data_IF_318147044371
#
_entry.id   IF_318147044371
#
_cell.length_a   1.000
_cell.length_b   1.000
_cell.length_c   1.000
_cell.angle_alpha   90.00
_cell.angle_beta   90.00
_cell.angle_gamma   90.00
#
_symmetry.space_group_name_H-M   'P 1'
#
loop_
_entity.id
_entity.type
_entity.pdbx_description
1 polymer ?
#
# COMPACT_ATOMS: atom_id res chain seq x y z
N UNK A 1 26.16 -3.49 29.60
CA UNK A 1 26.98 -3.41 28.42
C UNK A 1 28.15 -4.24 28.77
N UNK A 2 27.96 -5.53 27.92
CA UNK A 2 29.25 -6.48 28.07
C UNK A 2 28.59 -6.91 26.48
N UNK A 3 29.93 -6.60 25.71
CA UNK A 3 29.91 -7.52 24.07
C UNK A 3 29.76 -9.24 24.18
N UNK A 4 29.04 -9.37 22.86
CA UNK A 4 29.21 -10.96 22.74
C UNK A 4 29.52 -10.90 20.99
N UNK A 5 30.47 -11.37 20.04
CA UNK A 5 31.05 -11.67 19.13
C UNK A 5 30.29 -12.98 18.34
N UNK A 6 29.75 -12.89 17.15
CA UNK A 6 29.86 -13.66 16.14
C UNK A 6 29.26 -15.05 16.12
N UNK A 7 28.14 -15.78 15.53
CA UNK A 7 27.69 -15.69 14.73
C UNK A 7 25.85 -15.37 14.00
N UNK A 8 25.74 -13.91 14.27
CA UNK A 8 24.34 -13.29 13.88
C UNK A 8 25.05 -12.20 13.63
N UNK A 9 25.10 -11.55 12.34
CA UNK A 9 26.03 -10.32 12.43
C UNK A 9 25.26 -9.19 12.26
N UNK A 10 25.24 -9.11 14.10
CA UNK A 10 24.52 -7.72 14.59
C UNK A 10 25.87 -6.75 15.13
N UNK A 11 25.88 -5.77 14.59
CA UNK A 11 26.72 -4.72 14.95
C UNK A 11 26.08 -4.08 16.26
N UNK A 12 26.07 -4.35 17.50
CA UNK A 12 25.30 -4.22 18.56
C UNK A 12 24.37 -3.30 18.87
N UNK A 13 23.48 -3.84 19.43
CA UNK A 13 22.97 -2.78 20.51
C UNK A 13 21.62 -3.31 21.14
N UNK A 14 21.42 -2.97 22.14
CA UNK A 14 20.42 -3.92 23.48
C UNK A 14 18.75 -4.08 23.07
N UNK A 15 18.25 -5.02 23.07
CA UNK A 15 16.71 -5.57 23.57
C UNK A 15 16.70 -5.18 25.01
N UNK A 16 15.78 -3.93 24.88
CA UNK A 16 15.17 -3.86 26.17
C UNK A 16 13.53 -3.78 25.94
N UNK A 17 13.06 -5.17 26.63
CA UNK A 17 11.14 -5.16 26.26
C UNK A 17 10.97 -4.56 28.40
N UNK A 18 10.15 -3.33 28.47
CA UNK A 18 9.96 -3.13 29.69
C UNK A 18 8.74 -3.20 29.87
N UNK A 19 8.60 -4.32 30.49
CA UNK A 19 6.83 -4.67 31.08
C UNK A 19 7.07 -3.94 32.60
N UNK A 20 6.07 -3.03 32.36
CA UNK A 20 5.51 -2.55 33.63
C UNK A 20 6.46 -2.23 35.44
N UNK A 21 5.92 -2.09 36.67
CA UNK A 21 6.33 -2.01 37.65
C UNK A 21 6.67 -3.37 38.02
N UNK A 22 6.81 -4.68 37.75
CA UNK A 22 7.35 -5.89 38.09
C UNK A 22 7.69 -6.51 37.46
N UNK A 23 9.72 -6.67 37.58
CA UNK A 23 10.37 -7.59 37.15
C UNK A 23 10.14 -9.19 37.61
N UNK A 24 10.00 -9.89 36.05
CA UNK A 24 9.84 -11.16 36.22
C UNK A 24 11.04 -11.81 35.25
N UNK A 25 11.92 -12.31 35.84
CA UNK A 25 13.19 -12.78 34.73
C UNK A 25 12.96 -14.03 34.20
N UNK A 26 12.54 -14.28 33.13
CA UNK A 26 12.52 -15.53 32.08
C UNK A 26 13.88 -15.10 31.63
N UNK A 27 14.59 -16.27 32.85
CA UNK A 27 16.14 -17.26 31.94
C UNK A 27 15.18 -18.19 31.05
N UNK A 28 16.04 -18.35 29.44
CA UNK A 28 16.02 -18.97 28.91
C UNK A 28 17.54 -19.70 29.16
N UNK A 29 17.67 -20.78 29.72
CA UNK A 29 19.01 -21.83 29.54
C UNK A 29 18.94 -22.75 28.32
N UNK A 30 19.96 -22.42 27.69
CA UNK A 30 20.04 -23.49 26.41
C UNK A 30 21.15 -23.52 26.75
N UNK A 31 22.42 -24.60 26.86
CA UNK A 31 23.65 -25.20 26.60
C UNK A 31 23.13 -25.86 25.67
N UNK A 32 24.04 -25.32 24.39
CA UNK A 32 24.48 -26.54 23.23
C UNK A 32 23.85 -27.44 22.08
N UNK A 33 23.21 -26.54 21.78
CA UNK A 33 22.75 -26.97 19.83
C UNK A 33 21.96 -25.77 19.19
N UNK A 34 22.56 -25.93 17.96
CA UNK A 34 21.71 -25.01 16.97
C UNK A 34 20.58 -24.53 17.11
N UNK A 35 20.41 -23.11 17.01
CA UNK A 35 18.92 -22.42 16.85
C UNK A 35 19.00 -22.47 15.35
N UNK A 36 18.55 -23.40 14.81
CA UNK A 36 17.56 -23.32 13.39
C UNK A 36 16.41 -22.74 14.18
N UNK A 37 16.17 -21.50 13.41
CA UNK A 37 14.89 -20.74 13.81
C UNK A 37 14.12 -21.50 12.35
N UNK A 38 13.46 -23.08 12.87
CA UNK A 38 12.58 -23.54 11.92
C UNK A 38 10.96 -23.80 12.72
N UNK A 39 11.29 -23.55 14.06
CA UNK A 39 9.90 -23.50 14.66
C UNK A 39 9.38 -22.22 15.69
N UNK A 40 8.70 -21.40 15.54
CA UNK A 40 8.05 -20.17 16.30
C UNK A 40 8.72 -18.97 16.18
N UNK A 41 8.22 -18.33 15.27
CA UNK A 41 7.64 -16.91 15.03
C UNK A 41 8.04 -16.24 16.52
N UNK A 42 7.92 -15.27 16.86
CA UNK A 42 8.30 -13.82 18.17
C UNK A 42 6.71 -13.78 18.08
N UNK A 43 6.45 -15.52 19.17
CA UNK A 43 5.10 -15.58 18.88
C UNK A 43 4.55 -13.70 19.71
N UNK A 44 3.33 -13.13 19.34
CA UNK A 44 2.08 -12.42 19.92
C UNK A 44 2.71 -11.47 21.22
N UNK A 45 3.50 -10.54 19.95
CA UNK A 45 3.44 -9.62 20.89
C UNK A 45 2.35 -8.73 21.22
N UNK A 46 1.83 -8.63 22.34
CA UNK A 46 0.68 -7.83 23.06
C UNK A 46 1.41 -6.72 23.70
N UNK A 47 1.02 -5.30 23.08
CA UNK A 47 1.24 -4.35 24.37
C UNK A 47 2.60 -3.12 24.23
N UNK A 48 3.71 -3.54 23.36
CA UNK A 48 5.30 -3.24 23.66
C UNK A 48 5.38 -2.56 22.93
N UNK A 49 6.49 -1.16 23.01
CA UNK A 49 7.17 -0.55 21.86
C UNK A 49 8.23 -1.36 22.03
N UNK A 50 8.66 -1.60 20.38
CA UNK A 50 9.73 -2.42 19.52
C UNK A 50 11.21 -0.97 19.00
N UNK A 51 12.19 -1.36 19.17
CA UNK A 51 13.53 -0.05 18.74
C UNK A 51 14.54 -1.44 18.58
N UNK A 52 14.95 -1.61 17.47
CA UNK A 52 15.89 -1.74 16.75
C UNK A 52 17.07 -1.54 15.89
N UNK A 53 18.15 -1.10 16.23
CA UNK A 53 18.68 -0.56 15.51
C UNK A 53 19.59 -0.90 14.01
N UNK A 54 18.89 -2.16 13.73
CA UNK A 54 19.22 -3.10 12.59
C UNK A 54 19.13 -4.18 12.18
N UNK A 55 18.20 -4.61 11.71
CA UNK A 55 17.45 -6.04 11.66
C UNK A 55 17.79 -6.92 10.49
N UNK A 56 18.44 -8.09 10.24
CA UNK A 56 18.21 -8.66 9.37
C UNK A 56 17.58 -10.36 9.43
N UNK A 57 16.42 -10.39 9.35
CA UNK A 57 15.69 -11.49 9.52
C UNK A 57 15.01 -12.58 8.40
N UNK A 58 15.22 -13.84 8.29
CA UNK A 58 14.66 -14.02 7.69
C UNK A 58 13.74 -15.43 8.00
N UNK A 59 12.65 -15.40 7.45
CA UNK A 59 11.57 -16.42 7.63
C UNK A 59 10.94 -17.25 6.20
N UNK A 60 11.29 -18.41 6.29
CA UNK A 60 11.12 -19.09 5.36
C UNK A 60 10.47 -20.02 5.11
N UNK A 61 9.19 -20.08 6.31
CA UNK A 61 8.06 -20.93 6.32
C UNK A 61 6.96 -20.03 6.73
N UNK A 62 6.96 -18.54 7.05
CA UNK A 62 5.38 -18.01 7.82
C UNK A 62 5.44 -16.67 7.31
N UNK A 63 4.98 -15.84 7.90
CA UNK A 63 4.61 -14.24 7.78
C UNK A 63 5.35 -13.89 8.87
N UNK A 64 6.04 -12.36 8.38
CA UNK A 64 6.87 -11.78 9.23
C UNK A 64 7.95 -12.23 9.19
N UNK A 65 9.64 -11.50 8.86
CA UNK A 65 10.84 -12.28 8.71
C UNK A 65 11.01 -11.85 10.17
N UNK A 66 10.53 -10.63 10.60
CA UNK A 66 10.69 -9.88 12.30
C UNK A 66 9.74 -10.35 13.26
N UNK A 67 8.39 -9.87 13.10
CA UNK A 67 7.36 -10.69 14.09
C UNK A 67 6.51 -10.89 12.58
N UNK A 68 5.59 -11.01 13.91
CA UNK A 68 4.20 -11.78 13.37
C UNK A 68 3.15 -11.02 14.77
N UNK A 69 2.57 -9.91 14.33
CA UNK A 69 1.54 -9.14 15.54
C UNK A 69 0.32 -9.49 15.42
N UNK A 70 -0.41 -10.10 16.80
CA UNK A 70 -1.76 -10.26 16.45
C UNK A 70 -2.81 -9.34 17.58
N UNK A 71 -3.34 -7.91 16.86
CA UNK A 71 -3.86 -6.93 18.18
C UNK A 71 -5.00 -7.34 18.35
N UNK A 72 -5.46 -7.63 19.32
CA UNK A 72 -7.14 -7.77 19.42
C UNK A 72 -7.78 -6.84 20.57
N UNK A 73 -8.96 -6.79 21.11
CA UNK A 73 -9.22 -5.89 22.44
C UNK A 73 -8.70 -4.88 23.36
N UNK A 74 -8.85 -3.83 22.27
CA UNK A 74 -7.82 -2.62 22.02
C UNK A 74 -6.47 -2.77 22.87
N UNK A 75 -5.57 -3.96 21.80
CA UNK A 75 -4.36 -3.90 22.03
C UNK A 75 -3.83 -2.69 21.54
N UNK A 76 -2.42 -2.41 21.79
CA UNK A 76 -1.24 -1.55 21.51
C UNK A 76 -0.28 -1.89 21.39
N UNK A 77 0.35 -1.91 19.97
CA UNK A 77 1.91 -1.55 19.56
C UNK A 77 2.40 -0.54 18.99
N UNK A 78 3.42 -0.33 19.09
CA UNK A 78 4.80 0.49 18.43
C UNK A 78 6.04 -0.02 18.24
N UNK A 79 6.03 0.70 16.32
CA UNK A 79 8.12 0.51 16.47
C UNK A 79 8.50 1.81 16.19
N UNK A 80 9.82 2.03 16.85
CA UNK A 80 10.29 2.97 16.51
C UNK A 80 11.70 3.70 16.71
N UNK A 81 11.33 4.12 15.64
CA UNK A 81 13.47 4.80 15.32
C UNK A 81 14.07 3.70 14.93
N UNK A 82 13.43 2.46 13.94
CA UNK A 82 13.79 1.36 13.45
C UNK A 82 14.75 1.10 12.44
N UNK A 83 15.66 0.30 12.40
CA UNK A 83 15.93 -0.37 10.91
C UNK A 83 15.91 -1.69 10.34
N UNK A 84 15.57 -1.88 9.20
CA UNK A 84 14.75 -3.27 8.94
C UNK A 84 15.56 -3.67 7.82
N UNK A 85 16.54 -4.33 7.29
CA UNK A 85 17.44 -4.48 6.15
C UNK A 85 17.65 -5.95 5.54
N UNK A 86 16.94 -6.19 4.27
CA UNK A 86 16.89 -7.77 4.15
C UNK A 86 16.35 -8.73 4.97
N UNK A 87 15.10 -8.06 5.38
CA UNK A 87 13.99 -8.63 5.83
C UNK A 87 13.01 -9.77 4.99
N UNK A 88 13.20 -10.93 5.28
CA UNK A 88 12.18 -11.93 4.53
C UNK A 88 11.26 -13.17 4.96
N UNK A 89 9.95 -12.76 4.00
CA UNK A 89 8.57 -13.45 4.61
C UNK A 89 8.90 -14.10 3.28
N UNK A 90 8.38 -15.73 3.81
CA UNK A 90 7.81 -16.53 2.47
C UNK A 90 6.50 -16.02 2.00
N UNK A 91 5.59 -15.56 3.08
CA UNK A 91 4.12 -15.30 2.35
C UNK A 91 3.71 -13.07 2.76
N UNK A 92 3.57 -13.51 4.31
CA UNK A 92 3.49 -11.66 3.98
C UNK A 92 4.09 -10.72 5.00
N UNK A 93 4.43 -9.72 4.83
CA UNK A 93 5.41 -8.90 5.27
C UNK A 93 6.75 -9.28 5.62
N UNK A 94 7.62 -8.77 4.52
CA UNK A 94 8.89 -9.18 4.60
C UNK A 94 9.68 -8.96 6.09
N UNK A 95 9.41 -7.84 6.36
CA UNK A 95 9.79 -7.63 8.10
C UNK A 95 8.28 -7.33 9.12
N UNK A 96 7.23 -7.52 8.68
CA UNK A 96 6.02 -7.66 9.92
C UNK A 96 4.94 -8.05 8.58
N UNK A 97 4.38 -9.19 9.75
CA UNK A 97 2.69 -9.64 9.35
C UNK A 97 2.51 -8.75 10.53
N UNK A 98 1.11 -7.98 10.35
CA UNK A 98 0.02 -7.30 11.51
C UNK A 98 -1.28 -7.50 11.03
N UNK A 99 -2.24 -8.38 12.16
CA UNK A 99 -3.33 -8.25 12.81
C UNK A 99 -3.52 -7.49 13.79
N UNK A 100 -4.85 -6.48 13.17
CA UNK A 100 -5.42 -5.37 13.82
C UNK A 100 -6.74 -5.63 14.10
N UNK A 101 -7.50 -6.01 15.59
CA UNK A 101 -9.04 -6.35 15.25
C UNK A 101 -9.52 -5.21 17.05
N UNK A 102 -10.68 -5.48 16.62
CA UNK A 102 -11.29 -5.28 17.83
C UNK A 102 -10.80 -3.64 18.86
N UNK A 103 -10.34 -2.81 17.52
CA UNK A 103 -10.10 -1.14 18.34
C UNK A 103 -8.79 -1.22 18.75
N UNK A 104 -7.59 -2.52 18.58
CA UNK A 104 -6.34 -2.56 18.39
C UNK A 104 -5.74 -1.15 17.79
N UNK A 105 -4.24 -1.06 17.98
CA UNK A 105 -3.82 -0.02 17.46
C UNK A 105 -2.38 -0.54 16.82
N UNK A 106 -1.61 -0.30 16.34
CA UNK A 106 0.01 -0.39 15.60
C UNK A 106 0.36 0.94 14.88
N UNK A 107 1.37 1.28 15.82
CA UNK A 107 2.44 2.65 15.25
C UNK A 107 3.77 2.62 14.59
N UNK A 108 3.59 3.30 13.55
CA UNK A 108 5.25 3.32 13.37
C UNK A 108 5.77 4.68 13.69
N UNK A 109 6.14 5.01 14.18
CA UNK A 109 7.15 6.17 14.84
C UNK A 109 8.06 6.64 15.12
N UNK A 110 8.72 7.71 14.28
CA UNK A 110 9.86 8.46 13.81
C UNK A 110 10.55 7.60 12.92
N UNK A 111 11.64 7.78 12.56
CA UNK A 111 12.22 6.95 11.50
C UNK A 111 12.47 6.13 11.34
N UNK A 112 11.78 5.31 10.94
CA UNK A 112 11.98 3.64 10.84
C UNK A 112 11.89 3.47 9.34
N UNK A 113 13.26 2.80 8.87
CA UNK A 113 13.84 2.74 7.22
C UNK A 113 13.54 0.74 7.36
N UNK A 114 12.90 0.59 6.31
CA UNK A 114 12.74 -0.74 5.88
C UNK A 114 13.39 -0.81 4.67
N UNK A 115 14.66 -1.40 4.31
CA UNK A 115 15.48 -1.67 3.22
C UNK A 115 15.46 -3.30 2.58
N UNK A 116 15.42 -3.12 1.41
CA UNK A 116 15.57 -4.80 0.58
C UNK A 116 14.38 -5.38 1.73
N UNK A 117 13.82 -5.34 2.08
CA UNK A 117 12.38 -6.37 2.39
C UNK A 117 11.92 -6.83 1.58
N UNK A 118 11.55 -8.07 1.83
CA UNK A 118 10.39 -9.16 0.20
C UNK A 118 9.61 -10.02 1.27
N UNK A 119 8.68 -10.47 0.74
CA UNK A 119 7.97 -11.42 0.45
C UNK A 119 8.05 -12.21 -0.84
N UNK A 120 8.34 -13.39 -0.60
CA UNK A 120 8.73 -14.31 -1.55
C UNK A 120 7.57 -15.25 -2.34
N UNK A 121 6.66 -15.53 -1.74
CA UNK A 121 5.65 -16.21 -2.28
C UNK A 121 4.16 -16.15 -1.84
N UNK A 122 3.33 -16.70 -2.26
CA UNK A 122 1.86 -16.56 -1.56
C UNK A 122 1.21 -17.47 -0.85
N UNK A 123 0.43 -17.68 -0.31
CA UNK A 123 -0.04 -18.91 0.89
C UNK A 123 -0.76 -20.08 0.29
N UNK A 124 -1.35 -19.29 -1.02
CA UNK A 124 -1.82 -20.90 -1.45
C UNK A 124 -2.43 -20.09 -3.09
N UNK A 125 -3.13 -21.41 -4.16
CA UNK A 125 -3.24 -20.78 -5.38
C UNK A 125 -4.03 -20.23 -4.85
N UNK A 126 -4.31 -18.82 -5.72
CA UNK A 126 -5.60 -17.77 -5.31
C UNK A 126 -5.47 -17.03 -4.28
N UNK A 127 -4.71 -17.13 -3.19
CA UNK A 127 -4.38 -16.23 -2.39
C UNK A 127 -3.12 -15.58 -2.60
N UNK A 128 -3.81 -14.03 -2.52
CA UNK A 128 -2.06 -13.33 -2.70
C UNK A 128 -1.80 -12.65 -1.93
N UNK A 129 -1.03 -12.74 -1.45
CA UNK A 129 0.55 -12.72 0.08
C UNK A 129 1.33 -11.45 -0.76
N UNK A 130 1.28 -10.71 0.15
CA UNK A 130 1.58 -9.08 0.17
C UNK A 130 2.37 -8.16 0.58
N UNK A 131 3.00 -7.10 0.68
CA UNK A 131 3.89 -5.96 1.72
C UNK A 131 4.89 -6.78 1.73
N UNK A 132 5.92 -6.11 0.77
CA UNK A 132 7.01 -6.43 1.10
C UNK A 132 7.81 -6.13 2.19
N UNK A 133 7.97 -5.11 2.91
CA UNK A 133 8.25 -4.96 4.26
C UNK A 133 7.50 -5.30 5.33
N UNK A 134 5.60 -4.59 4.79
CA UNK A 134 4.76 -4.71 5.54
C UNK A 134 3.51 -5.16 5.07
N UNK A 135 2.71 -6.40 5.83
CA UNK A 135 1.49 -6.68 5.38
C UNK A 135 0.73 -6.20 7.22
N UNK A 136 -0.60 -5.45 6.58
CA UNK A 136 -1.35 -4.83 7.75
C UNK A 136 -2.71 -5.35 7.30
N UNK A 137 -3.02 -6.07 8.20
CA UNK A 137 -4.64 -5.98 7.81
C UNK A 137 -5.34 -5.45 9.25
N UNK A 138 -6.32 -5.13 9.32
CA UNK A 138 -6.88 -3.80 10.05
C UNK A 138 -8.67 -4.00 9.97
N UNK A 139 -9.37 -4.33 11.01
CA UNK A 139 -10.71 -5.09 10.90
C UNK A 139 -11.47 -4.75 11.63
N UNK A 140 -12.18 -4.30 11.80
CA UNK A 140 -13.51 -3.84 13.01
C UNK A 140 -13.44 -2.13 13.29
N UNK A 141 -14.54 -1.80 13.56
CA UNK A 141 -14.39 -0.03 14.40
C UNK A 141 -12.86 0.39 15.36
N UNK A 142 -12.62 1.03 15.34
CA UNK A 142 -11.48 1.82 16.41
C UNK A 142 -9.99 0.93 15.63
N UNK A 143 -9.80 0.06 14.96
CA UNK A 143 -8.62 -0.72 14.75
C UNK A 143 -8.20 0.31 13.55
N UNK A 144 -6.45 0.33 14.57
CA UNK A 144 -5.85 1.45 13.30
C UNK A 144 -4.61 1.02 12.95
N UNK A 145 -3.85 1.01 11.66
CA UNK A 145 -2.39 0.89 11.52
C UNK A 145 -1.95 2.65 11.55
N UNK A 146 -1.08 3.31 11.72
CA UNK A 146 -0.72 4.83 11.86
C UNK A 146 0.54 4.53 11.84
N UNK A 147 1.22 5.54 10.82
CA UNK A 147 2.82 5.54 10.47
C UNK A 147 2.61 7.54 10.55
N UNK A 148 3.14 7.92 11.63
CA UNK A 148 3.23 9.42 12.24
C UNK A 148 4.03 9.84 11.60
N UNK A 149 5.22 9.91 11.14
CA UNK A 149 6.22 10.83 10.33
C UNK A 149 7.47 10.42 9.96
N UNK A 150 8.03 10.02 8.47
CA UNK A 150 9.16 10.07 8.32
C UNK A 150 9.52 8.35 8.00
N UNK A 151 9.24 7.83 8.20
CA UNK A 151 9.29 6.62 7.50
C UNK A 151 9.58 6.15 5.93
N UNK A 152 10.62 5.40 6.14
CA UNK A 152 11.46 5.49 4.59
C UNK A 152 11.63 4.18 4.68
N UNK A 153 11.18 3.91 2.95
CA UNK A 153 11.17 2.05 2.24
C UNK A 153 11.68 2.42 0.97
N UNK A 154 12.60 1.80 0.54
CA UNK A 154 14.00 1.33 -0.27
C UNK A 154 13.98 0.15 -0.76
N UNK A 155 13.90 -0.30 -1.74
CA UNK A 155 14.21 -1.47 -2.60
C UNK A 155 13.55 -2.55 -2.19
N UNK A 156 12.39 -2.84 -1.26
CA UNK A 156 11.55 -3.73 -0.84
C UNK A 156 10.63 -4.50 -2.09
N UNK A 157 10.33 -5.54 -2.14
CA UNK A 157 9.85 -6.46 -3.12
C UNK A 157 8.11 -7.79 -2.72
N UNK A 158 7.50 -7.34 -3.28
CA UNK A 158 6.47 -8.95 -2.98
C UNK A 158 6.23 -9.29 -4.15
N UNK A 159 6.30 -10.39 -4.02
CA UNK A 159 5.93 -11.17 -5.16
C UNK A 159 4.57 -11.29 -5.79
N UNK A 160 3.37 -10.66 -5.08
CA UNK A 160 2.02 -10.30 -5.44
C UNK A 160 1.78 -8.81 -5.69
N UNK A 161 1.67 -8.43 -4.33
CA UNK A 161 0.63 -7.28 -3.74
C UNK A 161 1.05 -6.04 -2.78
N UNK A 162 2.07 -5.01 -3.71
CA UNK A 162 2.23 -3.94 -2.72
C UNK A 162 3.59 -3.94 -1.73
N UNK A 163 4.99 -3.55 -3.05
CA UNK A 163 6.28 -3.94 -2.96
C UNK A 163 6.70 -3.58 -1.30
N UNK A 164 6.10 -2.66 -0.87
CA UNK A 164 6.64 -1.79 0.35
C UNK A 164 5.64 -2.50 1.30
N UNK A 165 4.52 -1.90 0.89
CA UNK A 165 2.91 -2.03 2.09
C UNK A 165 1.93 -2.98 1.43
N UNK A 166 1.28 -3.61 2.37
CA UNK A 166 0.30 -4.16 1.71
C UNK A 166 -0.55 -4.01 2.91
N UNK A 167 -2.13 -3.14 2.51
CA UNK A 167 -2.80 -2.34 3.52
C UNK A 167 -4.08 -3.25 2.87
N UNK A 168 -5.19 -3.80 3.94
CA UNK A 168 -6.54 -3.99 4.10
C UNK A 168 -6.99 -3.57 5.08
N UNK A 169 -7.84 -3.10 5.10
CA UNK A 169 -8.99 -2.49 6.01
C UNK A 169 -9.83 -2.89 5.66
N UNK A 170 -11.07 -2.99 6.41
CA UNK A 170 -12.14 -3.19 6.16
C UNK A 170 -13.19 -3.54 7.49
N UNK A 171 -14.36 -3.81 7.74
CA UNK A 171 -15.59 -3.29 8.60
C UNK A 171 -14.89 -2.33 9.44
N UNK A 172 -15.19 -0.63 9.02
CA UNK A 172 -14.50 0.38 9.59
C UNK A 172 -13.14 0.53 10.18
N UNK A 173 -12.24 -0.20 9.47
CA UNK A 173 -11.05 -0.31 10.13
C UNK A 173 -10.05 0.47 9.62
N UNK A 174 -9.17 1.54 10.09
CA UNK A 174 -8.49 2.69 9.89
C UNK A 174 -6.78 2.88 9.56
N UNK A 175 -6.66 3.26 8.13
CA UNK A 175 -4.93 3.21 8.37
C UNK A 175 -5.24 5.08 7.92
N UNK A 176 -3.75 5.79 8.47
CA UNK A 176 -3.59 6.98 8.16
C UNK A 176 -2.36 6.79 8.44
N UNK A 177 -1.59 7.17 7.11
CA UNK A 177 -0.29 6.98 6.73
C UNK A 177 0.44 8.73 6.43
N UNK A 178 1.31 8.92 7.29
CA UNK A 178 1.81 10.33 6.91
C UNK A 178 3.25 10.65 7.14
N UNK A 179 3.65 11.28 5.76
CA UNK A 179 5.41 11.35 5.69
C UNK A 179 5.86 10.38 5.89
N UNK A 180 5.56 9.54 4.67
CA UNK A 180 6.43 8.27 3.87
C UNK A 180 6.94 8.30 3.01
N UNK A 181 8.02 7.85 2.42
CA UNK A 181 8.94 7.40 1.09
C UNK A 181 8.77 6.54 0.69
N UNK A 182 8.25 6.41 -0.38
CA UNK A 182 8.87 4.64 -0.80
C UNK A 182 9.61 4.81 -2.39
N UNK A 183 10.63 3.92 -2.41
CA UNK A 183 11.08 4.04 -3.72
C UNK A 183 11.80 2.99 -3.98
N UNK A 184 11.70 2.99 -5.25
CA UNK A 184 12.49 1.96 -5.97
C UNK A 184 11.71 0.45 -5.25
N UNK A 185 10.37 0.50 -4.91
CA UNK A 185 9.58 -1.06 -4.85
C UNK A 185 9.02 -1.43 -6.00
N UNK A 186 8.69 -3.00 -5.80
CA UNK A 186 8.24 -3.78 -6.72
C UNK A 186 7.20 -4.92 -6.40
N UNK A 187 5.95 -4.81 -7.29
CA UNK A 187 5.75 -6.22 -6.99
C UNK A 187 4.14 -6.13 -8.63
N UNK A 188 3.52 -7.20 -8.43
CA UNK A 188 2.61 -7.26 -9.74
C UNK A 188 1.48 -6.56 -9.03
N UNK A 189 0.91 -6.27 -8.32
CA UNK A 189 0.20 -5.40 -8.07
C UNK A 189 0.79 -4.14 -7.33
N UNK A 190 0.57 -2.81 -7.39
CA UNK A 190 0.95 -1.96 -6.78
C UNK A 190 2.30 -2.01 -6.38
N UNK A 191 3.01 -1.19 -6.72
CA UNK A 191 4.56 -1.48 -7.20
C UNK A 191 4.75 -1.33 -5.24
N UNK A 192 4.50 0.24 -5.12
CA UNK A 192 4.77 0.74 -3.56
C UNK A 192 3.93 -0.32 -2.97
N UNK A 193 2.32 0.02 -3.31
CA UNK A 193 1.46 -0.22 -1.65
C UNK A 193 0.39 -0.64 -2.60
N UNK A 194 -0.47 -2.00 -1.81
CA UNK A 194 -1.46 -1.97 -2.20
C UNK A 194 -2.04 -1.76 -1.46
N UNK A 195 -3.47 -1.38 -1.53
CA UNK A 195 -4.94 -0.57 -0.49
C UNK A 195 -5.93 -1.52 -1.18
N UNK A 196 -6.31 -2.43 0.27
CA UNK A 196 -8.14 -2.92 -0.06
C UNK A 196 -8.48 -2.40 0.69
N UNK A 197 -10.00 -1.33 0.36
CA UNK A 197 -10.27 -0.53 1.06
C UNK A 197 -12.01 -1.18 1.32
N UNK A 198 -12.25 -2.31 2.31
CA UNK A 198 -13.62 -2.90 2.34
C UNK A 198 -14.94 -1.60 2.95
N UNK A 199 -15.56 -2.50 3.78
CA UNK A 199 -16.80 -2.15 3.93
C UNK A 199 -16.64 -1.01 4.88
N UNK A 200 -16.99 0.18 4.59
CA UNK A 200 -16.86 1.32 5.72
C UNK A 200 -15.40 2.04 6.06
N UNK A 201 -14.31 0.96 5.49
CA UNK A 201 -12.84 1.20 6.01
C UNK A 201 -12.51 2.73 5.22
N UNK A 202 -11.61 3.34 6.03
CA UNK A 202 -10.97 4.36 5.55
C UNK A 202 -9.19 4.34 5.28
N UNK A 203 -8.92 4.82 4.39
CA UNK A 203 -7.62 4.75 4.27
C UNK A 203 -6.84 6.36 3.96
N UNK A 204 -6.26 6.73 4.44
CA UNK A 204 -5.89 8.52 4.39
C UNK A 204 -4.15 8.33 4.35
N UNK A 205 -3.86 8.73 3.05
CA UNK A 205 -2.45 8.67 2.60
C UNK A 205 -1.62 10.42 2.65
N UNK A 206 -1.20 11.04 3.52
CA UNK A 206 -0.94 12.35 3.83
C UNK A 206 0.64 12.11 3.53
N UNK A 207 1.27 13.38 2.46
CA UNK A 207 2.85 13.59 2.22
C UNK A 207 3.04 11.98 2.12
N UNK A 208 2.43 11.37 1.42
CA UNK A 208 3.54 10.29 0.75
C UNK A 208 4.33 10.39 -0.43
N UNK A 209 5.80 10.24 -0.38
CA UNK A 209 6.43 9.92 -1.78
C UNK A 209 6.57 8.91 -2.41
N UNK A 210 6.03 8.53 -3.59
CA UNK A 210 6.11 7.01 -4.41
C UNK A 210 7.52 7.62 -5.55
N UNK A 211 8.07 6.99 -5.68
CA UNK A 211 9.43 7.30 -6.20
C UNK A 211 9.43 5.96 -6.89
N UNK A 212 10.21 5.99 -8.61
CA UNK A 212 10.91 4.90 -9.29
C UNK A 212 10.48 3.49 -8.95
N UNK A 213 8.47 3.41 -8.81
CA UNK A 213 8.25 1.93 -8.38
C UNK A 213 7.73 1.28 -9.59
N UNK A 214 7.39 -0.02 -9.80
CA UNK A 214 7.27 -0.35 -11.03
C UNK A 214 6.27 -1.97 -10.36
N UNK A 215 5.34 -2.04 -11.08
CA UNK A 215 4.52 -3.29 -11.02
C UNK A 215 3.58 -3.77 -12.48
N UNK A 216 3.06 -4.11 -12.48
CA UNK A 216 1.71 -4.85 -13.60
C UNK A 216 1.27 -3.76 -13.59
N UNK A 217 0.38 -3.48 -12.93
CA UNK A 217 -0.50 -2.23 -12.86
C UNK A 217 -0.54 -1.73 -11.25
N UNK A 218 -0.85 -0.73 -11.43
CA UNK A 218 -0.10 0.54 -10.13
C UNK A 218 0.91 0.86 -10.02
N UNK A 219 1.83 1.50 -10.64
CA UNK A 219 3.22 1.03 -10.73
C UNK A 219 3.86 1.46 -9.04
N UNK A 220 3.20 2.84 -9.00
CA UNK A 220 3.53 3.26 -7.59
C UNK A 220 2.27 2.73 -6.82
N UNK A 221 1.00 2.94 -6.76
CA UNK A 221 -0.47 2.63 -5.70
C UNK A 221 -1.52 1.46 -6.81
N UNK A 222 -1.67 0.34 -6.36
CA UNK A 222 -2.83 -0.44 -6.83
C UNK A 222 -4.18 0.10 -5.42
N UNK A 223 -5.22 0.87 -6.05
CA UNK A 223 -6.28 0.97 -4.85
C UNK A 223 -7.73 0.20 -4.89
N UNK A 224 -8.03 -1.26 -4.24
CA UNK A 224 -9.52 -1.38 -4.17
C UNK A 224 -10.20 -1.33 -3.25
N UNK A 225 -11.40 -0.17 -3.91
CA UNK A 225 -12.60 0.56 -3.35
C UNK A 225 -14.10 -0.52 -3.19
N UNK A 226 -13.93 -0.96 -2.21
CA UNK A 226 -15.54 -1.77 -2.02
C UNK A 226 -16.30 -1.05 -1.26
N UNK A 227 -17.53 -1.28 -1.11
CA UNK A 227 -18.83 -1.39 -0.19
C UNK A 227 -18.68 0.34 1.08
N UNK A 228 -18.53 1.27 0.48
CA UNK A 228 -17.99 2.63 1.14
C UNK A 228 -16.65 2.70 1.68
N UNK A 229 -16.27 2.02 0.92
CA UNK A 229 -14.50 2.23 1.71
C UNK A 229 -14.45 3.38 0.95
N UNK A 230 -13.09 4.16 1.29
CA UNK A 230 -12.19 5.22 1.19
C UNK A 230 -10.71 5.15 0.80
N UNK A 231 -10.21 5.54 -0.01
CA UNK A 231 -8.64 5.96 -0.11
C UNK A 231 -9.05 7.15 -0.47
N UNK A 232 -8.01 7.78 0.41
CA UNK A 232 -8.12 9.44 0.32
C UNK A 232 -6.32 9.92 0.21
N UNK A 233 -5.53 10.76 -0.86
CA UNK A 233 -4.28 11.20 -0.78
C UNK A 233 -4.74 12.47 -0.61
N UNK A 234 -4.02 13.20 0.84
CA UNK A 234 -4.12 14.40 0.98
C UNK A 234 -2.86 15.12 0.82
N UNK A 235 -2.80 16.28 1.63
CA UNK A 235 -1.26 17.03 1.99
C UNK A 235 -0.15 16.78 1.11
N UNK A 236 -0.06 17.53 -0.17
CA UNK A 236 1.10 17.23 -0.80
C UNK A 236 2.08 15.93 -1.18
N UNK A 237 0.69 14.59 -1.43
CA UNK A 237 1.34 13.38 -2.49
C UNK A 237 1.92 13.92 -3.50
N UNK A 238 2.98 12.73 -3.74
CA UNK A 238 4.01 13.25 -4.95
C UNK A 238 3.50 11.12 -5.66
N UNK A 239 3.94 11.27 -6.65
CA UNK A 239 3.26 9.87 -7.41
C UNK A 239 4.98 10.17 -8.65
N UNK A 240 5.79 9.81 -8.40
CA UNK A 240 6.88 10.51 -9.51
C UNK A 240 7.58 8.89 -10.13
N UNK A 241 7.50 8.98 -11.66
CA UNK A 241 8.39 7.86 -12.39
C UNK A 241 8.06 6.40 -11.90
N UNK A 242 6.69 6.32 -12.16
CA UNK A 242 6.26 4.94 -11.51
C UNK A 242 5.86 4.38 -12.49
N UNK A 243 5.84 3.18 -12.81
CA UNK A 243 6.07 2.20 -13.96
C UNK A 243 4.87 1.32 -14.51
N UNK A 244 3.42 1.07 -14.69
CA UNK A 244 2.64 -0.31 -15.02
C UNK A 244 3.05 -1.02 -16.31
N UNK A 245 4.08 -2.07 -15.96
CA UNK A 245 5.21 -2.67 -16.95
C UNK A 245 3.94 -3.53 -18.50
N UNK A 246 2.90 -4.37 -17.65
CA UNK A 246 2.53 -4.98 -18.50
C UNK A 246 1.06 -4.90 -18.36
N UNK A 247 0.06 -4.30 -17.74
CA UNK A 247 -1.31 -3.64 -16.85
C UNK A 247 -1.51 -1.97 -17.43
N UNK A 248 -2.34 -1.03 -16.46
CA UNK A 248 -3.03 -0.08 -16.44
C UNK A 248 -2.41 1.05 -15.20
N UNK A 249 -3.02 1.89 -15.48
CA UNK A 249 -2.05 2.90 -14.19
C UNK A 249 -0.61 2.81 -13.80
N UNK A 250 0.02 3.58 -14.51
CA UNK A 250 1.68 3.63 -14.44
C UNK A 250 1.83 4.09 -12.98
N UNK A 251 1.14 5.37 -12.66
CA UNK A 251 1.33 5.49 -10.95
C UNK A 251 0.10 5.05 -10.55
N UNK A 252 -1.30 5.14 -10.59
CA UNK A 252 -2.51 4.70 -10.06
C UNK A 252 -2.72 3.58 -10.36
N UNK A 253 -3.66 2.63 -10.25
CA UNK A 253 -4.49 1.90 -10.64
C UNK A 253 -6.16 1.83 -9.44
N UNK A 254 -7.17 2.41 -10.07
CA UNK A 254 -8.07 2.24 -8.42
C UNK A 254 -8.68 1.84 -9.50
N UNK A 255 -9.75 0.11 -8.50
CA UNK A 255 -10.58 -0.45 -9.09
C UNK A 255 -11.73 0.32 -7.89
N UNK A 256 -12.93 0.60 -8.56
CA UNK A 256 -14.01 1.06 -7.44
C UNK A 256 -15.59 0.06 -7.91
N UNK A 257 -16.09 -0.29 -6.63
CA UNK A 257 -17.29 -1.07 -6.91
C UNK A 257 -18.01 0.19 -6.06
N UNK A 258 -19.00 0.65 -6.91
CA UNK A 258 -19.69 1.45 -6.34
C UNK A 258 -21.48 0.98 -5.73
N UNK A 259 -21.40 -0.71 -5.85
CA UNK A 259 -22.27 -1.59 -5.20
C UNK A 259 -21.87 -2.15 -3.78
N UNK A 260 -23.00 -2.61 -3.01
CA UNK A 260 -24.44 -2.00 -2.96
C UNK A 260 -24.19 -0.31 -2.45
N UNK A 261 -22.62 -0.10 -1.59
CA UNK A 261 -22.93 1.69 -1.42
C UNK A 261 -21.48 2.46 -2.14
N UNK A 262 -21.62 3.52 -2.51
CA UNK A 262 -20.67 4.13 -3.13
C UNK A 262 -19.74 4.21 -2.21
N UNK A 263 -18.33 4.42 -3.19
CA UNK A 263 -17.12 4.80 -2.57
C UNK A 263 -16.72 5.67 -2.15
N UNK A 264 -15.68 6.50 -1.90
CA UNK A 264 -14.73 7.68 -1.98
C UNK A 264 -13.14 7.01 -2.59
N UNK A 265 -13.25 7.72 -3.63
CA UNK A 265 -11.79 7.96 -3.86
C UNK A 265 -11.62 9.92 -4.01
N UNK A 266 -10.44 9.92 -3.62
CA UNK A 266 -10.37 11.50 -3.54
C UNK A 266 -8.25 11.65 -3.16
N UNK A 267 -8.52 12.46 -4.28
CA UNK A 267 -7.14 13.60 -4.38
C UNK A 267 -7.25 14.94 -4.16
N UNK A 268 -6.88 15.33 -3.13
CA UNK A 268 -7.02 16.68 -2.52
C UNK A 268 -6.00 17.44 -2.86
N UNK A 269 -4.75 16.99 -2.55
CA UNK A 269 -3.59 17.42 -2.75
C UNK A 269 -2.60 16.86 -3.04
N UNK A 270 -2.44 15.93 -3.97
CA UNK A 270 -1.14 15.21 -5.42
C UNK A 270 -0.67 15.44 -6.40
N UNK A 271 0.65 15.38 -6.67
CA UNK A 271 1.29 15.55 -7.86
C UNK A 271 1.40 13.77 -8.46
N UNK A 272 1.18 13.71 -9.87
CA UNK A 272 1.10 12.31 -10.62
C UNK A 272 2.12 12.75 -11.49
N UNK A 273 3.72 12.68 -11.93
CA UNK A 273 4.13 12.83 -13.10
C UNK A 273 5.21 11.77 -13.53
N UNK A 274 5.70 11.68 -14.83
CA UNK A 274 6.43 10.98 -15.16
C UNK A 274 5.99 9.59 -15.20
N UNK A 275 4.97 9.23 -15.10
CA UNK A 275 4.64 7.77 -14.46
C UNK A 275 3.83 7.15 -15.90
N UNK A 276 4.35 6.05 -16.09
CA UNK A 276 4.26 4.97 -17.47
C UNK A 276 3.27 3.86 -17.66
N UNK A 277 2.23 3.64 -18.42
CA UNK A 277 1.78 2.70 -18.64
C UNK A 277 1.88 1.75 -19.95
N UNK A 278 2.54 1.13 -19.97
CA UNK A 278 3.21 -0.11 -20.76
C UNK A 278 1.88 -1.08 -21.40
N UNK A 279 2.21 -1.26 -22.79
CA UNK A 279 1.37 -1.99 -23.94
C UNK A 279 2.02 -3.24 -23.52
N UNK A 280 0.91 -4.87 -23.53
CA UNK A 280 1.64 -5.95 -23.59
C UNK A 280 0.54 -6.34 -24.36
N UNK A 281 1.20 -6.85 -25.39
CA UNK A 281 0.69 -7.36 -26.84
C UNK A 281 -0.07 -9.08 -26.52
N UNK A 282 0.67 -9.57 -24.82
CA UNK A 282 0.37 -11.07 -25.10
C UNK A 282 -0.80 -11.03 -24.14
N UNK A 283 -1.25 -10.01 -23.69
CA UNK A 283 -2.70 -10.32 -22.66
C UNK A 283 -3.85 -10.11 -23.88
N UNK A 284 -4.80 -11.04 -23.28
CA UNK A 284 -6.01 -10.66 -24.12
C UNK A 284 -6.97 -9.78 -23.76
N UNK A 285 -6.38 -8.80 -22.47
CA UNK A 285 -7.22 -7.82 -22.28
C UNK A 285 -6.80 -6.72 -22.41
N UNK A 286 -7.57 -5.20 -22.57
CA UNK A 286 -6.46 -4.22 -22.68
C UNK A 286 -5.74 -3.66 -21.65
N UNK A 287 -4.19 -3.15 -22.03
CA UNK A 287 -3.04 -2.82 -20.99
C UNK A 287 -2.61 -1.65 -21.81
N UNK A 288 -2.07 -0.92 -20.82
CA UNK A 288 -0.97 0.13 -21.73
C UNK A 288 -1.79 1.55 -21.44
N UNK A 289 -3.13 1.73 -20.56
CA UNK A 289 -3.60 2.66 -19.92
C UNK A 289 -3.86 3.69 -19.14
N UNK A 290 -3.95 5.01 -18.66
CA UNK A 290 -3.90 5.92 -17.93
C UNK A 290 -2.06 5.75 -17.16
N UNK A 291 -1.24 6.65 -18.19
CA UNK A 291 0.43 6.57 -17.67
C UNK A 291 0.30 6.98 -16.48
N UNK A 292 -0.42 8.38 -16.08
CA UNK A 292 -0.43 8.61 -14.01
C UNK A 292 -1.75 7.54 -13.35
N UNK A 293 -2.77 7.57 -14.21
CA UNK A 293 -4.06 7.19 -13.24
C UNK A 293 -4.93 6.21 -14.33
N UNK A 294 -5.12 5.46 -13.91
CA UNK A 294 -6.53 4.27 -14.44
C UNK A 294 -7.16 3.86 -13.48
N UNK A 295 -8.69 4.48 -13.78
CA UNK A 295 -9.78 4.06 -12.97
C UNK A 295 -10.37 3.52 -14.03
N UNK A 296 -11.35 1.65 -13.06
CA UNK A 296 -12.03 1.30 -13.47
C UNK A 296 -13.18 1.11 -12.48
N UNK A 297 -14.48 0.67 -12.60
CA UNK A 297 -15.38 0.06 -11.55
C UNK A 297 -16.50 -0.72 -12.03
N UNK A 298 -17.09 -0.84 -10.85
CA UNK A 298 -18.21 -1.65 -11.69
C UNK A 298 -19.40 -0.76 -10.70
N UNK A 299 -20.85 -1.23 -10.88
CA UNK A 299 -22.16 -0.02 -10.42
C UNK A 299 -21.93 1.55 -11.26
N UNK A 300 -23.15 1.67 -10.56
CA UNK A 300 -23.58 3.00 -11.21
C UNK A 300 -23.30 4.34 -9.95
N UNK A 301 -22.20 4.81 -10.45
CA UNK A 301 -21.41 6.67 -9.07
C UNK A 301 -22.57 7.02 -9.78
N UNK A 302 -22.68 7.63 -8.37
CA UNK A 302 -23.54 8.68 -8.02
C UNK A 302 -22.89 9.91 -7.72
N UNK A 303 -22.77 10.74 -9.10
CA UNK A 303 -22.17 12.02 -9.32
C UNK A 303 -22.65 13.33 -8.21
N UNK A 304 -23.79 12.97 -7.22
CA UNK A 304 -24.21 14.26 -6.11
C UNK A 304 -23.45 14.48 -5.49
N UNK A 305 -22.90 12.83 -4.84
CA UNK A 305 -22.06 12.60 -3.37
C UNK A 305 -20.95 13.32 -2.96
N UNK A 306 -20.54 13.45 -4.79
CA UNK A 306 -18.95 14.02 -4.75
C UNK A 306 -17.70 12.94 -4.14
N UNK A 307 -17.93 11.62 -4.34
CA UNK A 307 -17.32 11.32 -3.51
C UNK A 307 -15.86 10.76 -4.21
N UNK A 308 -16.18 10.98 -5.48
CA UNK A 308 -15.12 10.63 -6.48
C UNK A 308 -14.77 12.53 -6.64
N UNK A 309 -13.27 12.87 -6.28
CA UNK A 309 -12.95 14.10 -6.39
C UNK A 309 -11.77 14.28 -6.95
N UNK A 310 -10.89 14.59 -7.36
CA UNK A 310 -9.58 15.02 -8.37
C UNK A 310 -9.18 16.78 -8.21
N UNK A 311 -10.08 17.54 -7.44
CA UNK A 311 -9.95 18.72 -7.65
C UNK A 311 -8.37 19.48 -7.27
N UNK A 312 -7.75 18.69 -6.83
CA UNK A 312 -6.45 18.83 -6.13
C UNK A 312 -5.26 18.03 -6.70
N UNK A 313 -5.86 17.09 -7.52
CA UNK A 313 -4.52 16.40 -8.38
C UNK A 313 -3.75 17.74 -9.68
N UNK A 314 -2.74 17.25 -9.75
CA UNK A 314 -1.96 17.91 -10.61
C UNK A 314 -1.37 16.38 -11.14
N UNK A 315 -1.63 16.74 -12.82
CA UNK A 315 -1.11 15.14 -13.32
C UNK A 315 -0.55 16.19 -14.90
N UNK A 316 0.77 15.46 -15.24
CA UNK A 316 1.74 15.84 -16.13
C UNK A 316 2.65 15.11 -16.25
N UNK A 317 3.20 15.22 -17.92
CA UNK A 317 4.43 14.63 -18.35
C UNK A 317 4.51 12.97 -18.36
N UNK A 318 2.70 12.38 -17.86
CA UNK A 318 3.23 10.64 -18.03
C UNK A 318 2.75 10.81 -19.54
N UNK A 319 2.99 8.99 -19.49
CA UNK A 319 2.52 8.53 -20.84
C UNK A 319 1.95 7.04 -20.93
N UNK A 320 1.11 7.04 -21.70
CA UNK A 320 0.39 5.52 -21.67
C UNK A 320 0.46 4.98 -23.21
N UNK A 321 1.18 4.04 -23.18
CA UNK A 321 0.88 3.75 -24.89
C UNK A 321 0.00 3.05 -26.06
N UNK A 322 -1.11 3.09 -24.98
CA UNK A 322 -2.33 3.92 -25.75
C UNK A 322 -3.24 4.72 -25.45
N UNK A 323 -4.36 4.83 -24.96
CA UNK A 323 -5.24 6.30 -24.35
C UNK A 323 -4.29 6.60 -22.76
N UNK A 324 -5.43 7.87 -22.49
CA UNK A 324 -4.89 8.56 -21.28
C UNK A 324 -3.49 8.67 -21.16
N UNK A 325 -2.98 9.82 -21.48
CA UNK A 325 -1.49 9.84 -21.42
C UNK A 325 -1.50 10.18 -19.53
N UNK A 326 -2.28 11.21 -19.29
CA UNK A 326 -2.45 11.21 -17.53
C UNK A 326 -3.30 10.59 -16.84
N UNK A 327 -4.41 10.14 -17.60
CA UNK A 327 -6.17 9.59 -16.99
C UNK A 327 -6.96 9.21 -17.77
N UNK A 328 -7.05 7.70 -17.42
CA UNK A 328 -8.16 6.81 -18.04
C UNK A 328 -8.89 6.12 -17.33
N UNK A 329 -10.35 6.76 -17.70
CA UNK A 329 -11.41 6.22 -17.01
C UNK A 329 -12.56 5.59 -17.88
N UNK A 330 -12.64 4.78 -16.99
CA UNK A 330 -13.90 3.17 -17.32
C UNK A 330 -15.12 3.24 -16.22
N UNK A 331 -15.76 3.71 -16.01
CA UNK A 331 -17.12 3.73 -15.03
C UNK A 331 -18.33 3.62 -15.98
N UNK A 332 -19.51 3.54 -15.73
CA UNK A 332 -20.69 3.35 -16.55
C UNK A 332 -21.22 4.83 -16.79
N UNK A 333 -20.85 5.44 -15.58
CA UNK A 333 -21.65 7.15 -15.46
C UNK A 333 -20.37 7.79 -15.41
N UNK A 334 -19.50 7.71 -16.46
CA UNK A 334 -18.54 8.22 -16.57
C UNK A 334 -18.78 10.04 -16.58
N UNK A 335 -19.70 10.16 -18.39
CA UNK A 335 -19.99 11.26 -18.43
C UNK A 335 -20.89 12.26 -18.22
N UNK A 336 -21.62 11.70 -17.23
CA UNK A 336 -22.77 12.33 -15.99
C UNK A 336 -21.60 12.96 -14.78
N UNK A 337 -20.41 12.20 -14.53
CA UNK A 337 -19.49 12.86 -13.36
C UNK A 337 -18.40 13.91 -14.24
N UNK A 338 -18.49 14.09 -15.27
CA UNK A 338 -17.25 15.01 -16.16
C UNK A 338 -18.52 15.87 -16.25
N UNK A 339 -19.86 15.79 -16.54
CA UNK A 339 -20.88 17.02 -16.12
C UNK A 339 -21.29 17.67 -14.60
N UNK A 340 -20.38 17.28 -13.91
CA UNK A 340 -20.79 17.50 -12.97
C UNK A 340 -20.09 18.74 -11.94
N UNK A 341 -20.39 19.07 -11.09
CA UNK A 341 -20.32 20.16 -10.54
C UNK A 341 -20.23 22.18 -11.35
N UNK A 342 -18.80 22.69 -11.53
CA UNK A 342 -18.41 24.03 -12.35
C UNK A 342 -17.69 23.30 -13.04
N UNK A 343 -18.15 23.24 -14.54
CA UNK A 343 -17.04 22.55 -15.39
C UNK A 343 -16.23 21.40 -15.63
N UNK A 344 -16.64 20.51 -14.68
CA UNK A 344 -15.88 19.41 -14.78
C UNK A 344 -14.96 18.94 -13.66
N UNK A 345 -14.78 20.24 -12.70
CA UNK A 345 -14.22 20.77 -11.08
C UNK A 345 -13.53 19.57 -10.82
N UNK A 346 -14.62 18.18 -10.39
CA UNK A 346 -14.23 17.56 -9.84
C UNK A 346 -13.36 16.16 -10.56
N UNK A 347 -13.08 16.26 -11.77
CA UNK A 347 -12.49 15.13 -12.89
C UNK A 347 -11.51 15.53 -13.21
N UNK A 348 -11.44 16.92 -13.57
CA UNK A 348 -10.06 17.77 -14.28
C UNK A 348 -8.85 17.55 -13.66
N UNK A 349 -8.36 17.96 -12.45
CA UNK A 349 -7.20 18.31 -11.83
C UNK A 349 -6.66 19.71 -12.52
N UNK A 350 -5.59 19.40 -12.61
CA UNK A 350 -4.72 20.57 -13.72
C UNK A 350 -5.06 20.37 -15.25
N UNK A 351 -6.27 20.05 -15.71
CA UNK A 351 -6.58 19.88 -16.86
C UNK A 351 -7.10 20.88 -17.67
N UNK A 352 -6.72 21.66 -18.48
CA UNK A 352 -6.90 22.90 -19.28
C UNK A 352 -7.31 23.00 -20.77
N UNK A 353 -8.80 23.09 -20.98
CA UNK A 353 -9.40 22.78 -22.42
C UNK A 353 -8.54 23.64 -23.48
N UNK A 354 -7.84 24.65 -23.06
CA UNK A 354 -7.10 25.32 -24.15
C UNK A 354 -5.46 25.10 -24.62
N UNK A 355 -4.77 24.54 -23.51
CA UNK A 355 -3.75 23.67 -23.82
C UNK A 355 -3.03 23.14 -23.38
N UNK A 356 -4.20 22.32 -22.98
CA UNK A 356 -3.49 20.58 -22.22
C UNK A 356 -3.87 19.69 -23.76
N UNK A 357 -3.19 18.70 -23.59
CA UNK A 357 -3.67 17.48 -25.08
C UNK A 357 -4.73 16.87 -24.64
N UNK A 358 -5.59 16.69 -26.04
CA UNK A 358 -6.60 16.11 -25.92
C UNK A 358 -6.74 14.39 -25.32
N UNK A 359 -5.52 14.04 -25.77
CA UNK A 359 -4.98 12.57 -25.47
C UNK A 359 -4.54 12.36 -23.82
N UNK A 360 -4.31 13.63 -22.86
CA UNK A 360 -3.82 13.37 -21.38
C UNK A 360 -5.22 12.56 -20.46
N UNK A 361 -6.96 13.34 -20.94
CA UNK A 361 -7.73 12.62 -20.41
C UNK A 361 -8.44 12.16 -21.30
N UNK A 362 -8.51 10.90 -20.66
CA UNK A 362 -10.05 9.90 -21.54
C UNK A 362 -10.72 9.10 -20.67
N UNK A 363 -11.84 9.15 -20.79
CA UNK A 363 -13.37 8.54 -20.03
C UNK A 363 -14.18 7.94 -21.21
N UNK A 364 -14.42 6.37 -20.82
CA UNK A 364 -15.82 5.88 -21.71
C UNK A 364 -16.87 5.35 -20.53
N UNK A 365 -17.87 5.08 -21.08
CA UNK A 365 -18.97 4.64 -20.23
C UNK A 365 -19.14 3.31 -20.43
N UNK A 366 -18.35 2.59 -19.76
CA UNK A 366 -18.66 0.93 -19.50
C UNK A 366 -17.82 0.61 -17.94
N UNK A 367 -18.48 -0.88 -17.52
CA UNK A 367 -17.74 -1.16 -16.51
C UNK A 367 -16.32 -2.27 -16.80
N UNK A 368 -15.79 -2.29 -15.92
CA UNK A 368 -14.37 -2.85 -15.78
C UNK A 368 -14.84 -4.44 -16.72
N UNK A 369 -15.82 -5.09 -16.49
CA UNK A 369 -16.37 -6.11 -17.12
C UNK A 369 -16.04 -6.09 -19.09
N UNK A 370 -16.87 -4.94 -19.16
CA UNK A 370 -16.76 -4.81 -20.48
C UNK A 370 -15.46 -3.94 -21.13
N UNK A 371 -15.01 -3.62 -20.46
CA UNK A 371 -13.42 -2.55 -20.95
C UNK A 371 -12.60 -4.21 -21.25
N UNK A 372 -12.27 -4.73 -19.75
CA UNK A 372 -11.64 -6.20 -20.21
C UNK A 372 -12.36 -7.08 -21.25
N UNK A 373 -13.39 -7.27 -21.62
CA UNK A 373 -14.08 -8.07 -23.19
C UNK A 373 -13.51 -6.93 -24.16
N UNK A 374 -13.20 -5.78 -23.95
CA UNK A 374 -13.12 -4.84 -25.12
C UNK A 374 -11.70 -4.84 -26.11
N UNK A 375 -10.66 -5.74 -26.13
CA UNK A 375 -9.78 -6.37 -26.63
C UNK A 375 -9.94 -6.36 -28.10
#
# INVERSE_FOLDING_TARGET
MILARETCRQRSSTLLVYFGSTMLIMMFYIASSYVNITEDVIQNITGDTFVGDRLECKNNEGNGGVANYYLTDGGYASVRQSTFTKCESRYNGGAFSISINFGSIFELIGLCYFQECKSTSSTSPGSFGGGGAIYASIIQPNSKFIIKDGVIFEYCSSHYQGGCLYLLADLDGYVDINNASLSYCSANEGGAIYSYSGIRSKQVLNKIRIENCESKSGGGLFADIRIGGSVILDEQCEIINCSGSEGNGGGIYANINFTPQQCIFKINDAIIQYCKARFNSSLVYPTGYGGGLFICGSGNYNASTNYLDFHGLKIFNNSADNKGQSMYIAIPKVAEWCQSGILGEYVKGNYNNKNSSLDDLYGIPIDLTQFNASS
#
